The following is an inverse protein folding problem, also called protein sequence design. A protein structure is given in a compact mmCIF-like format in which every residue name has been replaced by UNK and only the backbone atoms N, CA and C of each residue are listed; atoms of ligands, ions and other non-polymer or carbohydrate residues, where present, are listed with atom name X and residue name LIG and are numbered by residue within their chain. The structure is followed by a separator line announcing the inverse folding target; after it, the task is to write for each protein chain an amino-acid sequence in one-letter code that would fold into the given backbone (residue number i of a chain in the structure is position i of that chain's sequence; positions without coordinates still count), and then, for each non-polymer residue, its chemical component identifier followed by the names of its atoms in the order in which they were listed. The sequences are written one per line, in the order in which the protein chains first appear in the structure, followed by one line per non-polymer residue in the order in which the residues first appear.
data_IF_796789616461
#
_entry.id   IF_796789616461
#
_cell.length_a   1.000
_cell.length_b   1.000
_cell.length_c   1.000
_cell.angle_alpha   90.00
_cell.angle_beta   90.00
_cell.angle_gamma   90.00
#
_symmetry.space_group_name_H-M   'P 1'
#
loop_
_entity.id
_entity.type
_entity.pdbx_description
1 polymer ?
#
# COMPACT_ATOMS: atom_id res chain seq x y z
N UNK A 1 -1.75 25.85 -11.55
CA UNK A 1 -1.12 26.55 -10.24
C UNK A 1 -1.26 26.22 -8.68
N UNK A 2 0.07 25.55 -8.18
CA UNK A 2 -0.06 24.96 -7.03
C UNK A 2 -0.59 26.02 -5.51
N UNK A 3 -1.21 25.19 -4.45
CA UNK A 3 -1.55 26.17 -3.69
C UNK A 3 -0.42 25.95 -2.60
N UNK A 4 -0.04 26.84 -1.92
CA UNK A 4 1.29 27.22 -1.01
C UNK A 4 1.23 26.06 -0.06
N UNK A 5 0.20 25.11 0.61
CA UNK A 5 0.09 24.45 1.44
C UNK A 5 0.84 22.74 0.72
N UNK A 6 0.18 22.64 -0.58
CA UNK A 6 0.54 21.99 -1.82
C UNK A 6 2.00 22.14 -2.16
N UNK A 7 2.91 23.27 -2.52
CA UNK A 7 3.97 23.47 -2.32
C UNK A 7 5.03 23.27 -1.44
N UNK A 8 4.58 23.68 -0.08
CA UNK A 8 5.02 23.03 1.12
C UNK A 8 4.83 21.44 1.81
N UNK A 9 4.14 20.74 1.24
CA UNK A 9 3.72 19.22 0.87
C UNK A 9 5.33 19.01 0.28
N UNK A 10 5.10 19.82 -0.98
CA UNK A 10 5.89 18.92 -2.08
C UNK A 10 7.37 19.27 -1.76
N UNK A 11 7.49 20.03 -0.93
CA UNK A 11 9.07 20.70 -0.73
C UNK A 11 9.48 19.55 0.20
N UNK A 12 8.50 19.12 1.09
CA UNK A 12 8.94 17.93 2.62
C UNK A 12 8.71 16.90 1.40
N UNK A 13 8.06 15.97 1.15
CA UNK A 13 8.02 14.92 0.88
C UNK A 13 8.98 14.79 -1.05
N UNK A 14 8.89 15.29 -1.64
CA UNK A 14 9.12 15.22 -2.86
C UNK A 14 10.65 15.24 -2.89
N UNK A 15 11.57 15.06 -3.53
CA UNK A 15 13.07 14.80 -3.16
C UNK A 15 13.49 15.76 -4.66
N UNK A 16 12.73 15.05 -5.78
CA UNK A 16 12.77 15.69 -7.48
C UNK A 16 12.47 17.44 -7.14
N UNK A 17 11.36 17.94 -6.66
CA UNK A 17 10.85 18.96 -6.27
C UNK A 17 11.75 19.92 -5.37
N UNK A 18 12.30 19.19 -4.48
CA UNK A 18 13.16 20.51 -3.62
C UNK A 18 14.32 20.35 -4.65
N UNK A 19 15.04 19.68 -5.34
CA UNK A 19 16.05 19.56 -6.08
C UNK A 19 16.07 20.64 -6.99
N UNK A 20 14.70 20.87 -7.86
CA UNK A 20 14.92 21.87 -8.74
C UNK A 20 14.32 23.24 -7.91
N UNK A 21 13.61 23.06 -6.90
CA UNK A 21 13.45 24.23 -5.99
C UNK A 21 14.85 25.16 -5.80
N UNK A 22 16.07 24.06 -4.96
CA UNK A 22 17.34 24.49 -4.78
C UNK A 22 18.19 25.39 -6.20
N UNK A 23 17.84 24.27 -7.63
CA UNK A 23 18.59 24.71 -8.20
C UNK A 23 17.81 26.51 -8.77
N UNK A 24 16.48 27.18 -8.32
CA UNK A 24 16.25 27.96 -8.68
C UNK A 24 15.33 27.96 -9.93
N UNK A 25 14.81 26.88 -10.49
CA UNK A 25 13.90 26.34 -11.44
C UNK A 25 12.73 26.67 -11.07
N UNK A 26 12.41 27.50 -10.58
CA UNK A 26 10.76 28.08 -9.73
C UNK A 26 9.56 27.94 -10.41
N UNK A 27 9.85 29.15 -11.38
CA UNK A 27 9.01 29.01 -12.83
C UNK A 27 8.04 27.61 -13.59
N UNK A 28 9.16 26.36 -13.51
CA UNK A 28 8.78 25.22 -13.68
C UNK A 28 8.32 24.72 -12.61
N UNK A 29 7.68 25.12 -11.50
CA UNK A 29 7.13 23.96 -10.75
C UNK A 29 5.61 24.42 -10.48
N UNK A 30 5.61 25.36 -10.80
CA UNK A 30 4.09 26.11 -11.04
C UNK A 30 3.56 26.44 -10.09
N UNK A 31 4.73 26.86 -8.80
CA UNK A 31 4.60 28.25 -7.27
C UNK A 31 3.98 29.41 -8.31
N UNK A 32 3.01 29.94 -7.24
CA UNK A 32 2.68 31.63 -7.38
C UNK A 32 3.84 32.20 -6.93
N UNK A 33 3.75 33.21 -7.96
CA UNK A 33 4.69 34.51 -8.22
C UNK A 33 4.16 34.87 -6.77
N UNK A 34 3.72 35.19 -6.57
CA UNK A 34 3.28 35.77 -5.14
C UNK A 34 4.01 35.07 -3.44
N UNK A 35 3.62 33.84 -3.54
CA UNK A 35 4.39 32.83 -2.66
C UNK A 35 5.69 32.77 -2.79
N UNK A 36 6.18 33.12 -3.44
CA UNK A 36 7.92 33.16 -3.98
C UNK A 36 8.66 33.93 -3.47
N UNK A 37 8.04 35.21 -2.60
CA UNK A 37 8.53 35.56 -1.84
C UNK A 37 9.16 34.99 -0.27
N UNK A 38 7.82 34.81 -0.59
CA UNK A 38 7.98 34.04 1.24
C UNK A 38 8.97 32.59 0.97
N UNK A 39 8.68 31.89 0.26
CA UNK A 39 9.63 30.85 -0.29
C UNK A 39 10.83 30.74 -0.09
N UNK A 40 11.48 32.21 -0.16
CA UNK A 40 12.61 32.49 -0.34
C UNK A 40 13.55 32.38 1.23
N UNK A 41 12.62 32.80 2.18
CA UNK A 41 12.80 33.05 3.50
C UNK A 41 13.36 31.66 4.33
N UNK A 42 12.85 30.27 3.80
CA UNK A 42 12.89 28.94 4.05
C UNK A 42 14.19 28.71 4.33
N UNK A 43 14.97 28.44 5.36
CA UNK A 43 16.49 28.10 5.45
C UNK A 43 16.11 26.08 5.21
N UNK A 44 16.50 26.05 3.60
CA UNK A 44 17.16 25.19 2.79
C UNK A 44 18.20 24.15 3.43
N UNK A 45 19.09 23.48 4.65
CA UNK A 45 19.28 23.19 5.14
C UNK A 45 18.20 22.57 6.47
N UNK A 46 17.77 23.43 7.16
CA UNK A 46 16.62 22.90 8.07
C UNK A 46 15.13 22.12 7.38
N UNK A 47 15.11 23.02 6.03
CA UNK A 47 13.96 21.59 5.47
C UNK A 47 14.52 20.50 4.77
N UNK A 48 15.64 20.29 4.30
CA UNK A 48 16.34 18.89 4.61
C UNK A 48 16.49 18.24 5.53
N UNK A 49 16.97 18.29 5.94
CA UNK A 49 17.06 17.48 7.58
C UNK A 49 15.43 17.22 8.28
N UNK A 50 14.52 18.17 8.03
CA UNK A 50 12.87 18.07 7.85
C UNK A 50 12.35 17.16 6.79
N UNK A 51 12.76 17.25 5.56
CA UNK A 51 12.15 16.44 5.06
C UNK A 51 12.93 15.15 5.17
N UNK A 52 14.45 14.64 5.54
CA UNK A 52 14.48 13.52 5.75
C UNK A 52 14.29 12.87 7.15
N UNK A 53 13.86 13.33 7.74
CA UNK A 53 12.87 13.15 9.06
C UNK A 53 11.65 12.13 8.62
N UNK A 54 10.91 13.69 7.73
CA UNK A 54 9.95 13.24 7.67
C UNK A 54 9.73 11.88 6.85
N UNK A 55 10.59 11.53 5.88
CA UNK A 55 10.15 10.78 5.04
C UNK A 55 10.48 9.28 5.51
N UNK A 56 11.60 9.46 6.29
CA UNK A 56 11.90 8.24 7.28
C UNK A 56 10.78 7.80 8.09
N UNK A 57 10.17 8.67 8.54
CA UNK A 57 9.29 8.63 8.99
C UNK A 57 7.94 7.33 8.64
N UNK A 58 7.90 7.41 7.28
CA UNK A 58 6.80 7.22 6.79
C UNK A 58 6.82 5.38 6.50
N UNK A 59 7.82 5.02 6.95
CA UNK A 59 8.47 3.65 6.41
C UNK A 59 8.30 2.89 8.26
N UNK A 60 8.69 4.10 9.48
CA UNK A 60 8.94 3.79 10.78
C UNK A 60 7.63 3.98 11.60
N UNK A 61 6.49 4.89 11.22
CA UNK A 61 5.05 5.07 11.94
C UNK A 61 4.87 3.69 11.91
N UNK A 62 4.48 3.88 13.41
CA UNK A 62 3.29 2.58 13.62
C UNK A 62 1.85 2.72 12.92
N UNK A 63 1.50 1.76 12.18
CA UNK A 63 -0.16 1.54 11.23
C UNK A 63 -0.81 1.03 12.35
N UNK A 64 -2.00 1.36 13.20
CA UNK A 64 -2.70 0.26 13.70
C UNK A 64 -2.94 -0.92 13.32
N UNK A 65 -2.63 -2.54 14.08
CA UNK A 65 -2.34 -3.54 13.44
C UNK A 65 -1.62 -4.01 12.74
N UNK A 66 -1.04 -3.31 12.15
CA UNK A 66 -0.12 -3.61 11.26
C UNK A 66 1.23 -3.75 11.38
N UNK A 67 1.75 -2.73 12.67
CA UNK A 67 3.29 -2.20 12.97
C UNK A 67 3.81 -1.01 11.55
N UNK A 68 4.92 -1.12 11.25
CA UNK A 68 5.30 -0.35 10.53
C UNK A 68 5.30 -0.92 9.17
N UNK A 69 5.88 -0.04 7.89
CA UNK A 69 5.98 -0.61 6.34
C UNK A 69 6.64 -1.54 6.57
N UNK A 70 8.17 -1.59 7.41
CA UNK A 70 9.17 -2.78 7.20
C UNK A 70 9.13 -3.58 7.43
N UNK A 71 7.64 -3.92 8.66
CA UNK A 71 7.00 -4.89 9.03
C UNK A 71 6.34 -5.58 7.67
N UNK A 72 5.50 -4.87 7.54
CA UNK A 72 4.34 -5.65 6.61
C UNK A 72 4.80 -5.70 5.36
N UNK A 73 6.39 -5.07 4.32
CA UNK A 73 6.66 -5.87 3.66
C UNK A 73 8.35 -6.41 3.37
N UNK A 74 8.57 -7.10 4.16
CA UNK A 74 10.15 -7.64 4.68
C UNK A 74 10.50 -8.06 3.22
N UNK A 75 9.62 -8.72 2.28
CA UNK A 75 10.38 -9.70 1.46
C UNK A 75 10.40 -8.70 0.08
N UNK A 76 9.30 -7.48 -0.32
CA UNK A 76 9.12 -6.74 -1.08
C UNK A 76 10.61 -5.96 -1.06
N UNK A 77 10.87 -4.98 0.17
CA UNK A 77 11.87 -4.35 0.31
C UNK A 77 12.90 -4.84 0.38
N UNK A 78 13.33 -5.86 0.88
CA UNK A 78 14.42 -6.92 0.65
C UNK A 78 14.77 -7.25 -1.36
N UNK A 79 13.51 -7.07 -1.76
CA UNK A 79 13.63 -7.36 -3.40
C UNK A 79 13.92 -5.26 -4.10
N UNK A 80 13.53 -4.82 -3.30
CA UNK A 80 13.67 -3.39 -3.64
C UNK A 80 15.25 -3.01 -3.84
N UNK A 81 16.09 -3.57 -2.17
CA UNK A 81 17.10 -3.21 -2.04
C UNK A 81 18.40 -4.15 -2.93
N UNK A 82 17.95 -5.04 -3.75
CA UNK A 82 18.72 -6.11 -4.94
C UNK A 82 19.17 -5.02 -5.80
N UNK A 83 18.40 -3.91 -6.53
CA UNK A 83 18.37 -2.87 -7.29
C UNK A 83 18.60 -1.54 -7.04
N UNK A 84 18.30 -1.18 -5.91
CA UNK A 84 18.71 0.41 -5.03
C UNK A 84 18.91 0.41 -3.58
N UNK A 85 19.21 1.27 -3.25
CA UNK A 85 19.71 1.29 -1.77
C UNK A 85 18.74 1.51 -1.11
N UNK A 86 18.85 1.34 -0.15
CA UNK A 86 17.61 1.22 1.23
C UNK A 86 17.36 2.67 1.84
N UNK A 87 18.54 3.24 1.59
CA UNK A 87 18.07 4.96 1.91
C UNK A 87 17.64 5.66 1.50
N UNK A 88 17.45 5.38 0.10
CA UNK A 88 16.78 5.92 -0.92
C UNK A 88 15.11 5.37 -1.36
N UNK A 89 15.02 3.86 -0.36
CA UNK A 89 13.16 3.90 -0.38
C UNK A 89 12.24 4.92 0.42
N UNK A 90 12.47 5.85 1.14
CA UNK A 90 11.48 6.46 2.01
C UNK A 90 11.30 7.56 1.18
N UNK A 91 12.37 7.97 -0.04
CA UNK A 91 12.06 9.14 -0.75
C UNK A 91 11.37 8.55 -2.10
N UNK A 92 12.16 7.31 -2.73
CA UNK A 92 11.58 7.18 -3.91
C UNK A 92 9.78 7.05 -3.65
N UNK A 93 9.47 6.54 -2.49
CA UNK A 93 8.26 5.94 -2.21
C UNK A 93 7.08 7.57 -2.04
N UNK A 94 8.03 8.57 -1.36
CA UNK A 94 7.55 10.06 -0.99
C UNK A 94 7.21 10.20 -2.85
N UNK A 95 8.14 10.48 -3.33
CA UNK A 95 8.34 10.82 -4.65
C UNK A 95 6.97 10.26 -5.59
N UNK A 96 6.74 9.02 -5.35
CA UNK A 96 5.64 8.12 -6.21
C UNK A 96 4.52 8.67 -6.54
N UNK A 97 4.10 8.26 -7.96
CA UNK A 97 2.55 8.77 -8.34
C UNK A 97 1.69 8.29 -6.98
N UNK A 98 1.52 7.27 -6.32
CA UNK A 98 1.24 6.66 -5.79
C UNK A 98 0.96 7.12 -3.95
N UNK A 99 1.92 7.59 -3.90
CA UNK A 99 1.84 8.50 -2.73
C UNK A 99 1.35 10.31 -3.06
N UNK A 100 1.51 10.51 -4.18
CA UNK A 100 1.14 12.04 -4.65
C UNK A 100 -0.47 12.12 -4.75
N UNK A 101 -0.76 10.66 -5.31
CA UNK A 101 -2.85 10.85 -5.24
C UNK A 101 -3.66 10.20 -3.94
N UNK A 102 -1.96 9.79 -2.57
CA UNK A 102 -2.53 9.30 -1.93
C UNK A 102 -3.02 10.82 -0.51
N UNK A 103 -3.85 11.04 -0.23
CA UNK A 103 -4.93 12.53 0.34
C UNK A 103 -5.31 13.56 -0.41
N UNK A 104 -5.71 13.09 -1.47
CA UNK A 104 -6.51 13.76 -2.54
C UNK A 104 -8.03 13.85 -2.36
N UNK A 105 -8.48 13.24 -2.10
CA UNK A 105 -9.63 12.15 -1.71
C UNK A 105 -9.81 11.88 -0.51
N UNK A 106 -10.81 12.32 0.79
CA UNK A 106 -11.17 11.91 1.83
C UNK A 106 -12.40 10.40 1.71
N UNK A 107 -12.51 9.71 2.37
CA UNK A 107 -11.36 8.79 3.09
C UNK A 107 -10.54 8.32 1.79
N UNK A 108 -9.23 8.53 1.35
CA UNK A 108 -8.10 7.61 1.02
C UNK A 108 -7.95 6.19 1.29
N UNK A 109 -7.16 5.39 0.39
CA UNK A 109 -6.76 4.40 1.10
C UNK A 109 -6.26 4.14 2.10
N UNK A 110 -5.50 2.86 2.92
CA UNK A 110 -4.63 3.34 3.89
C UNK A 110 -3.23 3.08 3.12
N UNK A 111 -2.93 3.01 4.17
CA UNK A 111 -0.85 3.56 3.64
C UNK A 111 -0.24 2.45 3.06
N UNK A 112 -0.70 1.31 3.68
CA UNK A 112 -0.16 -0.26 3.71
C UNK A 112 -0.34 -0.43 1.76
N UNK A 113 -1.60 -0.08 1.16
CA UNK A 113 -2.41 -0.20 0.15
C UNK A 113 -1.45 0.74 -0.89
N UNK A 114 -1.31 1.79 -0.43
CA UNK A 114 -0.65 2.72 -1.33
C UNK A 114 1.08 2.38 -1.48
N UNK A 115 1.99 1.82 -0.45
CA UNK A 115 2.84 1.39 -0.55
C UNK A 115 3.33 0.60 -1.01
N UNK A 116 2.19 -0.80 -1.46
CA UNK A 116 2.14 -1.94 -2.14
C UNK A 116 2.31 -1.08 -3.75
N UNK A 117 1.37 -0.48 -3.98
CA UNK A 117 1.14 0.35 -5.16
C UNK A 117 2.28 0.75 -6.00
N UNK A 118 3.04 1.73 -4.78
CA UNK A 118 4.58 1.95 -5.27
C UNK A 118 5.02 0.63 -5.81
N UNK A 119 5.37 -0.53 -4.41
CA UNK A 119 6.20 -1.45 -4.55
C UNK A 119 5.92 -2.35 -6.14
N UNK A 120 4.30 -2.31 -6.66
CA UNK A 120 4.23 -3.16 -7.96
C UNK A 120 4.70 -2.41 -9.28
N UNK A 121 4.85 -0.90 -9.46
CA UNK A 121 5.21 -0.32 -9.75
C UNK A 121 6.98 -0.33 -9.82
N UNK A 122 7.78 -0.25 -8.64
CA UNK A 122 9.20 0.23 -8.59
C UNK A 122 9.86 -1.50 -8.72
N UNK A 123 9.12 -2.68 -8.43
CA UNK A 123 9.49 -3.59 -8.87
C UNK A 123 9.57 -4.35 -10.13
N UNK A 124 10.05 -5.61 -10.39
CA UNK A 124 9.60 -6.49 -12.06
C UNK A 124 8.78 -7.21 -11.58
N UNK A 125 8.17 -7.56 -12.92
CA UNK A 125 6.83 -8.48 -12.94
C UNK A 125 6.75 -10.06 -11.47
N UNK A 126 8.18 -10.43 -11.78
CA UNK A 126 8.65 -11.32 -10.76
C UNK A 126 8.19 -11.33 -8.94
N UNK A 127 7.87 -9.97 -8.73
CA UNK A 127 7.55 -10.04 -7.61
C UNK A 127 6.25 -9.34 -7.13
N UNK A 128 5.65 -8.89 -8.11
CA UNK A 128 4.24 -8.89 -7.99
C UNK A 128 3.52 -9.53 -7.19
N UNK A 129 3.78 -10.91 -7.12
CA UNK A 129 2.87 -11.96 -6.67
C UNK A 129 3.48 -11.73 -4.80
N UNK A 130 4.42 -11.18 -4.80
CA UNK A 130 5.00 -11.25 -2.87
C UNK A 130 4.22 -9.65 -2.75
N UNK A 131 4.39 -8.47 -3.15
CA UNK A 131 4.06 -7.37 -3.31
C UNK A 131 2.66 -7.50 -2.79
N UNK A 132 1.48 -8.13 -3.23
CA UNK A 132 0.21 -8.36 -3.30
C UNK A 132 0.15 -8.89 -2.59
N UNK A 133 0.50 -10.02 -2.06
CA UNK A 133 0.50 -11.22 -1.00
C UNK A 133 0.88 -10.01 0.44
N UNK A 134 1.87 -9.47 0.82
CA UNK A 134 2.37 -8.54 1.74
C UNK A 134 1.33 -7.18 1.77
N UNK A 135 0.93 -6.52 0.41
CA UNK A 135 -0.13 -5.51 0.98
C UNK A 135 -1.28 -6.19 1.13
N UNK A 136 -2.20 -7.16 1.13
CA UNK A 136 -3.24 -7.69 1.06
C UNK A 136 -3.13 -8.04 2.60
N UNK A 137 -2.10 -8.64 3.48
CA UNK A 137 -1.78 -9.28 4.78
C UNK A 137 -1.78 -8.12 5.66
N UNK A 138 -0.91 -6.67 4.92
CA UNK A 138 -1.06 -5.44 6.18
C UNK A 138 -2.78 -4.69 5.54
N UNK A 139 -3.30 -4.87 4.61
CA UNK A 139 -4.77 -4.33 4.83
C UNK A 139 -5.62 -5.34 5.71
N UNK A 140 -5.94 -6.19 5.45
CA UNK A 140 -6.63 -7.24 6.29
C UNK A 140 -6.33 -7.08 7.68
N UNK A 141 -5.30 -7.02 8.13
CA UNK A 141 -4.92 -6.94 9.58
C UNK A 141 -5.27 -5.64 10.36
N UNK A 142 -5.04 -4.55 9.63
CA UNK A 142 -5.52 -3.43 9.98
C UNK A 142 -6.97 -3.62 9.67
N UNK A 143 -7.84 -4.44 9.05
CA UNK A 143 -9.29 -4.65 9.10
C UNK A 143 -9.58 -5.26 10.51
N UNK A 144 -8.35 -6.08 10.75
CA UNK A 144 -9.02 -6.93 12.13
C UNK A 144 -8.89 -6.22 13.52
N UNK A 145 -8.04 -5.16 13.41
CA UNK A 145 -8.08 -4.12 14.54
C UNK A 145 -9.52 -2.89 14.31
N UNK A 146 -10.03 -2.46 13.20
CA UNK A 146 -10.68 -1.88 12.37
C UNK A 146 -11.62 -2.31 11.70
N UNK A 147 -12.43 -3.17 12.19
CA UNK A 147 -13.76 -3.30 11.37
C UNK A 147 -14.43 -2.50 10.44
N UNK A 148 -14.54 -1.51 11.28
CA UNK A 148 -15.11 -0.08 10.25
C UNK A 148 -13.66 1.35 9.96
N UNK A 149 -13.16 1.41 9.04
CA UNK A 149 -12.13 1.76 9.18
C UNK A 149 -12.39 3.37 8.83
N UNK A 150 -11.54 3.93 8.94
CA UNK A 150 -11.45 5.52 8.28
C UNK A 150 -10.63 6.05 7.33
N UNK A 151 -10.55 4.65 6.34
CA UNK A 151 -10.04 4.52 4.97
C UNK A 151 -11.02 3.96 4.35
N UNK A 152 -10.57 4.19 2.57
CA UNK A 152 -11.36 3.50 1.85
C UNK A 152 -10.84 2.05 1.33
N UNK A 153 -11.65 0.72 1.94
CA UNK A 153 -11.39 -0.51 1.60
C UNK A 153 -10.80 -0.67 0.17
N UNK A 154 -10.11 -0.75 -0.21
CA UNK A 154 -9.57 -1.05 -1.57
C UNK A 154 -10.18 -1.97 -2.38
N UNK A 155 -10.66 -1.84 -3.61
CA UNK A 155 -11.44 -2.95 -4.30
C UNK A 155 -11.47 -4.31 -4.52
N UNK A 156 -10.04 -4.89 -4.77
CA UNK A 156 -9.90 -6.12 -4.24
C UNK A 156 -10.03 -6.47 -2.86
N UNK A 157 -10.45 -6.18 -2.29
CA UNK A 157 -11.05 -6.24 -0.50
C UNK A 157 -12.80 -6.68 -0.68
N UNK A 158 -12.94 -7.65 -0.54
CA UNK A 158 -14.20 -8.38 -0.78
C UNK A 158 -14.84 -8.04 0.63
N UNK A 159 -15.92 -7.61 0.93
CA UNK A 159 -17.11 -7.41 1.88
C UNK A 159 -17.65 -9.19 2.19
N UNK A 160 -17.78 -9.30 3.48
CA UNK A 160 -18.26 -10.97 3.52
C UNK A 160 -19.04 -10.47 5.24
N UNK A 161 -19.87 -11.36 5.44
CA UNK A 161 -20.80 -11.28 6.54
C UNK A 161 -20.13 -11.40 7.80
N UNK A 162 -18.79 -11.92 7.96
CA UNK A 162 -18.28 -11.93 9.10
C UNK A 162 -16.89 -11.13 9.24
N UNK A 163 -17.27 -10.08 7.93
CA UNK A 163 -15.87 -9.57 7.55
C UNK A 163 -15.00 -9.00 6.70
N UNK A 164 -14.20 -9.16 6.17
CA UNK A 164 -13.60 -8.81 4.94
C UNK A 164 -12.59 -9.83 4.50
N UNK A 165 -12.33 -10.39 3.39
CA UNK A 165 -11.02 -10.68 2.20
C UNK A 165 -10.72 -10.79 1.45
N UNK A 166 -9.85 -11.41 0.75
CA UNK A 166 -8.87 -10.60 -0.18
C UNK A 166 -8.80 -12.28 -0.94
N UNK A 167 -8.23 -12.44 -2.51
CA UNK A 167 -7.91 -13.67 -3.09
C UNK A 167 -6.56 -13.38 -3.58
N UNK A 168 -4.95 -13.90 -3.39
CA UNK A 168 -4.22 -13.20 -3.91
C UNK A 168 -3.62 -14.42 -4.84
N UNK A 169 -3.32 -14.07 -6.19
CA UNK A 169 -2.46 -15.41 -6.91
C UNK A 169 -1.61 -15.37 -7.08
N UNK A 170 -1.02 -17.05 -6.31
CA UNK A 170 0.48 -17.38 -6.17
C UNK A 170 0.54 -18.28 -7.50
N UNK A 171 1.40 -19.30 -7.64
CA UNK A 171 2.67 -20.12 -8.77
C UNK A 171 1.63 -21.17 -8.53
N UNK A 172 1.68 -21.32 -7.22
CA UNK A 172 0.94 -23.10 -6.79
C UNK A 172 -0.90 -22.69 -6.73
N UNK A 173 -1.06 -22.34 -5.49
CA UNK A 173 -2.00 -22.19 -5.50
C UNK A 173 -2.81 -20.45 -5.47
N UNK A 174 -3.75 -19.68 -5.39
CA UNK A 174 -4.46 -18.61 -4.22
C UNK A 174 -4.63 -18.64 -3.01
N UNK A 175 -3.82 -18.03 -2.86
CA UNK A 175 -4.19 -17.87 -1.28
C UNK A 175 -5.49 -16.90 -0.99
N UNK A 176 -6.12 -17.41 0.42
CA UNK A 176 -7.20 -16.74 0.66
C UNK A 176 -6.39 -15.79 2.12
N UNK A 177 -6.60 -14.47 2.47
CA UNK A 177 -6.73 -13.98 3.38
C UNK A 177 -7.92 -12.81 3.71
N UNK A 178 -7.98 -13.53 4.82
CA UNK A 178 -9.14 -12.87 5.55
C UNK A 178 -9.58 -12.44 7.05
N UNK A 179 -10.05 -11.33 7.50
CA UNK A 179 -10.24 -10.30 8.73
C UNK A 179 -11.65 -10.89 8.89
N UNK A 180 -11.61 -11.77 9.80
CA UNK A 180 -13.37 -12.71 10.17
C UNK A 180 -13.12 -12.59 11.49
N UNK A 181 -14.11 -11.57 12.36
CA UNK A 181 -14.74 -11.76 13.38
C UNK A 181 -13.56 -11.20 14.44
N UNK A 182 -12.12 -10.68 13.71
CA UNK A 182 -11.78 -9.75 15.11
C UNK A 182 -10.11 -10.59 14.92
N UNK A 183 -10.11 -11.40 13.55
CA UNK A 183 -9.11 -12.66 13.52
C UNK A 183 -8.71 -12.38 12.33
N UNK A 184 -7.26 -12.96 12.03
CA UNK A 184 -6.10 -12.99 11.00
C UNK A 184 -6.48 -14.77 10.30
N UNK A 185 -7.26 -15.07 9.21
CA UNK A 185 -7.06 -15.91 8.81
C UNK A 185 -6.67 -15.86 7.16
N UNK A 186 -5.49 -17.44 6.65
CA UNK A 186 -4.90 -17.10 5.69
C UNK A 186 -4.67 -18.64 5.33
N UNK A 187 -4.82 -19.34 4.08
CA UNK A 187 -4.82 -20.20 3.90
C UNK A 187 -5.13 -20.13 2.04
N UNK A 188 -4.41 -21.46 1.10
CA UNK A 188 -4.99 -21.94 -0.17
C UNK A 188 -6.71 -22.02 -0.09
N UNK A 189 -6.65 -21.35 -1.23
CA UNK A 189 -8.05 -21.43 -2.10
C UNK A 189 -8.34 -22.97 -2.28
N UNK A 190 -8.80 -24.05 -1.43
CA UNK A 190 -9.46 -24.91 -1.57
C UNK A 190 -10.23 -25.19 -2.87
N UNK A 191 -10.69 -26.21 -3.65
CA UNK A 191 -11.96 -26.26 -4.28
C UNK A 191 -13.19 -26.27 -3.40
N UNK A 192 -13.30 -26.49 -2.43
CA UNK A 192 -14.55 -26.45 -1.51
C UNK A 192 -14.63 -24.73 -1.33
N UNK A 193 -13.49 -24.44 -0.50
CA UNK A 193 -13.82 -22.50 -0.45
C UNK A 193 -13.58 -21.40 -1.79
N UNK A 194 -13.44 -22.67 -3.16
CA UNK A 194 -13.67 -21.46 -4.44
C UNK A 194 -15.41 -21.81 -4.46
N UNK A 195 -15.96 -23.09 -4.05
CA UNK A 195 -16.96 -22.68 -4.29
C UNK A 195 -18.03 -22.23 -3.83
N UNK A 196 -17.62 -21.61 -1.90
CA UNK A 196 -18.12 -20.76 -1.55
C UNK A 196 -18.32 -19.69 -1.98
N UNK A 197 -16.97 -18.87 -2.26
CA UNK A 197 -16.73 -17.80 -2.60
C UNK A 197 -17.60 -17.38 -3.92
N UNK A 198 -17.96 -18.85 -4.37
CA UNK A 198 -18.44 -18.84 -6.02
C UNK A 198 -20.21 -18.49 -5.74
N UNK A 199 -20.59 -18.31 -3.91
CA UNK A 199 -22.02 -18.39 -4.00
C UNK A 199 -22.73 -19.61 -3.49
N UNK A 200 -21.81 -20.87 -4.07
CA UNK A 200 -22.47 -22.04 -3.48
C UNK A 200 -22.96 -22.32 -2.23
N UNK A 201 -23.61 -22.78 -1.78
CA UNK A 201 -24.11 -23.49 -0.21
C UNK A 201 -23.27 -24.44 0.18
N UNK A 202 -22.28 -24.13 1.27
CA UNK A 202 -21.73 -24.54 1.38
C UNK A 202 -21.43 -26.63 1.86
N UNK A 203 -22.96 -26.35 1.91
CA UNK A 203 -23.04 -28.48 1.54
C UNK A 203 -22.97 -28.81 0.74
N UNK A 204 -23.20 -27.83 -0.66
CA UNK A 204 -23.35 -28.56 -1.62
C UNK A 204 -21.95 -28.43 -2.84
N UNK A 205 -21.18 -27.35 -1.62
CA UNK A 205 -19.79 -27.53 -2.08
C UNK A 205 -18.80 -28.82 -1.60
N UNK A 206 -19.26 -28.96 -0.27
CA UNK A 206 -18.67 -30.11 0.65
C UNK A 206 -18.63 -31.16 0.06
N UNK A 207 -20.22 -32.02 -0.70
CA UNK A 207 -20.08 -32.59 -1.45
C UNK A 207 -19.64 -33.11 -2.40
N UNK A 208 -19.76 -31.55 -2.84
CA UNK A 208 -19.06 -31.82 -4.66
C UNK A 208 -17.35 -31.60 -4.35
N UNK A 209 -16.86 -31.15 -3.48
CA UNK A 209 -15.22 -31.45 -3.23
C UNK A 209 -14.89 -32.94 -2.84
N UNK A 210 -15.77 -33.52 -1.70
CA UNK A 210 -15.43 -34.95 -1.74
C UNK A 210 -15.43 -35.80 -2.62
N UNK A 211 -16.61 -35.77 -3.52
CA UNK A 211 -16.83 -36.61 -4.86
C UNK A 211 -15.73 -36.16 -5.71
N UNK A 212 -15.14 -35.26 -5.67
CA UNK A 212 -14.08 -34.69 -6.73
C UNK A 212 -13.24 -35.68 -6.04
N UNK A 213 -12.46 -35.62 -4.81
CA UNK A 213 -11.48 -36.38 -4.12
C UNK A 213 -11.43 -37.60 -4.32
N UNK A 214 -12.64 -38.24 -4.32
CA UNK A 214 -13.14 -39.73 -4.41
C UNK A 214 -12.64 -40.15 -6.15
N UNK A 215 -12.73 -38.81 -7.25
CA UNK A 215 -12.81 -39.01 -8.84
C UNK A 215 -13.94 -39.66 -9.33
N UNK A 216 -15.12 -39.20 -8.87
CA UNK A 216 -16.24 -39.47 -8.49
C UNK A 216 -17.10 -38.52 -9.80
N UNK A 217 -16.87 -37.47 -9.94
CA UNK A 217 -17.23 -35.90 -10.93
C UNK A 217 -15.86 -35.29 -10.87
N UNK A 218 -15.93 -34.89 -12.27
CA UNK A 218 -15.17 -33.99 -12.98
C UNK A 218 -14.79 -32.10 -12.43
#
# INVERSE_FOLDING_TARGET
MMRIDEVLCALVYRRSFRERFRAGERAELGIDPADEADLTAIDLDELDRTADVTCRALLEASHRGVGNLRDAFPRSIRAYCTIRDETDLPFDFADSQAFAEFGRDAPGPPMEAVFGDFLETALDAQWQPVVREERALAVLRALVVTPTPAFAIPDWVRAAPAGHYAVVRRAEAPLLVAALNGRLVTGPVTPLIAGILEGDAVEATAVRAELRAMGLVA
#
